data_IF_504643730894
#
_entry.id   IF_504643730894
#
_cell.length_a   1.000
_cell.length_b   1.000
_cell.length_c   1.000
_cell.angle_alpha   90.00
_cell.angle_beta   90.00
_cell.angle_gamma   90.00
#
_symmetry.space_group_name_H-M   'P 1'
#
loop_
_entity.id
_entity.type
_entity.pdbx_description
1 polymer ?
#
# COMPACT_ATOMS: atom_id res chain seq x y z
N UNK A 1 3.00 11.29 -24.90
CA UNK A 1 3.73 10.52 -24.45
C UNK A 1 2.62 10.14 -23.38
N UNK A 2 2.55 8.65 -23.43
CA UNK A 2 1.44 8.15 -22.33
C UNK A 2 2.64 7.67 -21.32
N UNK A 3 1.75 8.12 -19.86
CA UNK A 3 3.27 7.31 -18.78
C UNK A 3 2.25 6.06 -18.56
N UNK A 4 3.09 5.09 -18.02
CA UNK A 4 3.12 4.10 -17.23
C UNK A 4 3.45 4.03 -15.77
N UNK A 5 2.45 3.87 -15.08
CA UNK A 5 2.80 3.22 -14.05
C UNK A 5 3.83 2.17 -13.57
N UNK A 6 4.98 2.39 -12.87
CA UNK A 6 6.10 1.13 -12.77
C UNK A 6 5.39 0.24 -12.18
N UNK A 7 6.08 -1.11 -12.79
CA UNK A 7 5.16 -2.80 -12.06
C UNK A 7 5.00 -2.38 -10.48
N UNK A 8 6.01 -1.99 -10.10
CA UNK A 8 6.06 -2.18 -8.47
C UNK A 8 5.56 -0.83 -7.61
N UNK A 9 5.31 0.01 -8.82
CA UNK A 9 4.22 1.37 -7.84
C UNK A 9 2.39 0.82 -8.51
N UNK A 10 1.96 1.81 -7.24
CA UNK A 10 0.74 1.70 -7.21
C UNK A 10 -0.33 3.02 -7.39
N UNK A 11 -1.54 3.03 -7.88
CA UNK A 11 -1.78 3.90 -8.07
C UNK A 11 -2.67 4.02 -6.52
N UNK A 12 -3.27 5.54 -6.40
CA UNK A 12 -4.28 5.29 -5.11
C UNK A 12 -5.33 4.86 -4.92
N UNK A 13 -5.97 4.26 -6.17
CA UNK A 13 -7.16 3.31 -6.29
C UNK A 13 -6.47 1.98 -6.53
N UNK A 14 -5.32 1.63 -6.86
CA UNK A 14 -5.09 0.44 -5.89
C UNK A 14 -4.15 0.47 -5.07
N UNK A 15 -3.65 1.38 -4.39
CA UNK A 15 -3.54 1.10 -3.03
C UNK A 15 -4.38 1.07 -2.03
N UNK A 16 -5.57 1.41 -2.27
CA UNK A 16 -7.12 1.13 -1.73
C UNK A 16 -7.34 -0.35 -1.42
N UNK A 17 -7.66 -0.61 -2.54
CA UNK A 17 -7.82 -1.96 -2.84
C UNK A 17 -6.95 -2.95 -2.34
N UNK A 18 -5.95 -2.59 -2.44
CA UNK A 18 -4.48 -3.80 -1.80
C UNK A 18 -5.35 -3.88 -0.17
N UNK A 19 -5.52 -2.75 0.54
CA UNK A 19 -5.20 -2.87 1.59
C UNK A 19 -6.58 -3.34 2.37
N UNK A 20 -7.33 -3.05 1.51
CA UNK A 20 -8.72 -4.15 1.61
C UNK A 20 -8.44 -5.37 1.70
N UNK A 21 -7.99 -5.86 0.62
CA UNK A 21 -7.19 -7.18 0.51
C UNK A 21 -6.60 -7.79 1.75
N UNK A 22 -5.63 -7.03 1.98
CA UNK A 22 -4.59 -7.38 3.13
C UNK A 22 -5.35 -7.33 4.51
N UNK A 23 -6.41 -6.24 4.24
CA UNK A 23 -6.75 -6.51 5.74
C UNK A 23 -7.95 -7.73 6.48
N UNK A 24 -8.54 -8.11 4.77
CA UNK A 24 -9.67 -9.41 4.58
C UNK A 24 -9.50 -10.76 4.21
N UNK A 25 -8.33 -10.71 3.40
CA UNK A 25 -8.19 -11.85 3.12
C UNK A 25 -8.51 -12.43 2.11
N UNK A 26 -8.66 -13.55 1.45
CA UNK A 26 -9.59 -14.10 -0.26
C UNK A 26 -11.11 -13.13 0.29
N UNK A 27 -11.53 -12.90 -0.54
CA UNK A 27 -12.96 -11.96 -0.65
C UNK A 27 -13.55 -12.27 -2.14
N UNK A 28 -14.69 -12.18 -2.24
CA UNK A 28 -15.69 -11.74 -3.65
C UNK A 28 -15.74 -10.32 -3.90
N UNK A 29 -15.66 -10.30 -5.55
CA UNK A 29 -15.26 -8.44 -5.57
C UNK A 29 -16.59 -7.75 -5.05
N UNK A 30 -17.99 -8.68 -4.99
CA UNK A 30 -19.10 -7.81 -4.56
C UNK A 30 -18.83 -8.22 -2.96
N UNK A 31 -18.70 -8.65 -2.08
CA UNK A 31 -18.31 -8.20 -1.08
C UNK A 31 -17.37 -6.99 -0.56
N UNK A 32 -15.84 -7.19 -1.20
CA UNK A 32 -15.16 -5.85 -1.29
C UNK A 32 -16.05 -4.71 -1.42
N UNK A 33 -16.79 -4.92 -2.46
CA UNK A 33 -17.54 -3.37 -2.70
C UNK A 33 -18.33 -3.06 -1.48
N UNK A 34 -18.73 -3.95 -0.59
CA UNK A 34 -19.65 -3.30 0.96
C UNK A 34 -18.40 -3.10 1.83
N UNK A 35 -16.98 -3.11 1.99
CA UNK A 35 -16.06 -2.49 2.73
C UNK A 35 -15.56 -1.02 2.26
N UNK A 36 -16.28 -0.42 0.80
CA UNK A 36 -15.72 1.09 0.45
C UNK A 36 -16.36 1.88 1.30
N UNK A 37 -16.13 3.05 1.25
CA UNK A 37 -16.66 4.10 2.18
C UNK A 37 -17.78 4.92 0.95
N UNK A 38 -18.56 5.84 1.19
CA UNK A 38 -19.34 6.04 0.34
C UNK A 38 -18.70 7.46 -0.42
N UNK A 39 -18.70 7.50 -1.70
CA UNK A 39 -19.56 7.08 -2.69
C UNK A 39 -18.83 5.61 -3.00
N UNK A 40 -19.75 4.50 -3.39
CA UNK A 40 -19.05 3.26 -3.27
C UNK A 40 -18.72 2.84 -4.80
N UNK A 41 -17.60 2.66 -5.44
CA UNK A 41 -17.32 2.44 -6.69
C UNK A 41 -18.21 1.24 -7.58
N UNK A 42 -18.49 1.38 -8.99
CA UNK A 42 -18.73 0.31 -9.76
C UNK A 42 -18.12 -0.38 -9.30
N UNK A 43 -18.62 -1.88 -9.69
CA UNK A 43 -18.06 -3.36 -9.72
C UNK A 43 -17.35 -3.40 -10.79
N UNK A 44 -17.48 -2.96 -12.12
CA UNK A 44 -16.97 -3.03 -12.96
C UNK A 44 -15.64 -1.96 -12.57
N UNK A 45 -15.79 -0.68 -12.33
CA UNK A 45 -14.32 -0.42 -11.83
C UNK A 45 -13.77 -1.24 -10.98
N UNK A 46 -13.80 -2.04 -9.60
CA UNK A 46 -13.26 -2.68 -8.89
C UNK A 46 -12.88 -3.58 -9.33
N UNK A 47 -13.32 -4.36 -10.39
CA UNK A 47 -12.83 -5.32 -11.73
C UNK A 47 -11.24 -5.00 -12.33
N UNK A 48 -11.84 -4.11 -12.69
CA UNK A 48 -10.88 -3.03 -13.74
C UNK A 48 -9.50 -3.46 -13.19
N UNK A 49 -9.44 -2.74 -11.42
CA UNK A 49 -8.58 -2.37 -10.85
C UNK A 49 -7.63 -3.80 -10.54
N UNK A 50 -9.12 -4.72 -10.19
CA UNK A 50 -8.29 -5.45 -9.79
C UNK A 50 -7.52 -6.88 -11.02
N UNK A 51 -8.21 -6.69 -12.19
CA UNK A 51 -7.45 -7.53 -13.26
C UNK A 51 -6.14 -6.79 -12.95
N UNK A 52 -6.19 -5.40 -12.78
CA UNK A 52 -4.67 -4.78 -13.34
C UNK A 52 -3.94 -5.45 -12.16
N UNK A 53 -3.97 -5.29 -11.35
CA UNK A 53 -3.25 -5.84 -9.94
C UNK A 53 -3.23 -7.27 -10.23
N UNK A 54 -3.75 -8.04 -10.54
CA UNK A 54 -3.48 -9.54 -11.27
C UNK A 54 -2.27 -9.57 -12.03
N UNK A 55 -2.48 -8.85 -13.34
CA UNK A 55 -1.42 -8.77 -14.73
C UNK A 55 -0.11 -7.55 -14.11
N UNK A 56 -0.36 -7.51 -12.94
CA UNK A 56 0.84 -7.19 -12.35
C UNK A 56 1.36 -8.02 -11.47
N UNK A 57 1.25 -8.68 -11.14
CA UNK A 57 1.07 -10.20 -10.33
C UNK A 57 1.37 -9.69 -8.43
N UNK A 58 0.39 -8.82 -8.40
CA UNK A 58 0.30 -8.12 -7.22
C UNK A 58 -1.43 -9.22 -6.29
N UNK A 59 -1.70 -9.68 -6.62
CA UNK A 59 -2.87 -10.34 -6.42
C UNK A 59 -3.19 -11.80 -7.64
N UNK A 60 -4.17 -12.69 -6.58
CA UNK A 60 -4.14 -13.52 -7.47
C UNK A 60 -5.61 -14.44 -7.23
N UNK A 61 -6.24 -15.55 -7.83
CA UNK A 61 -7.35 -15.32 -7.51
C UNK A 61 -7.71 -17.21 -7.61
N UNK A 62 -8.49 -17.80 -7.07
CA UNK A 62 -9.41 -18.83 -6.86
C UNK A 62 -10.98 -19.52 -7.14
N UNK A 63 -11.16 -19.83 -8.34
CA UNK A 63 -12.54 -20.37 -8.36
C UNK A 63 -13.10 -21.10 -7.24
N UNK A 64 -14.25 -20.33 -6.99
CA UNK A 64 -15.24 -21.03 -5.39
C UNK A 64 -16.91 -21.18 -6.18
N UNK A 65 -17.31 -22.20 -6.65
CA UNK A 65 -18.69 -22.16 -6.99
C UNK A 65 -19.21 -21.30 -8.32
N UNK A 66 -17.91 -21.01 -9.02
CA UNK A 66 -18.44 -20.29 -10.28
C UNK A 66 -17.96 -18.77 -9.98
N UNK A 67 -17.40 -18.55 -8.98
CA UNK A 67 -16.87 -16.90 -8.55
C UNK A 67 -15.39 -16.92 -8.04
N UNK A 68 -14.94 -15.73 -8.30
CA UNK A 68 -13.78 -15.75 -8.02
C UNK A 68 -13.24 -15.12 -6.75
N UNK A 69 -12.38 -15.63 -5.67
CA UNK A 69 -12.01 -15.18 -4.50
C UNK A 69 -10.48 -14.54 -4.61
N UNK A 70 -10.53 -13.23 -4.70
CA UNK A 70 -9.33 -12.44 -5.01
C UNK A 70 -8.34 -12.31 -3.79
N UNK A 71 -7.32 -12.84 -3.51
CA UNK A 71 -6.04 -12.08 -2.41
C UNK A 71 -5.01 -11.59 -2.41
N UNK A 72 -3.99 -10.72 -1.70
CA UNK A 72 -2.88 -10.28 -2.11
C UNK A 72 -1.94 -11.51 -2.14
N UNK A 73 -1.22 -11.30 -2.98
CA UNK A 73 0.05 -12.06 -3.64
C UNK A 73 1.30 -11.56 -2.70
N UNK A 74 1.45 -10.32 -2.67
CA UNK A 74 2.13 -9.96 -2.08
C UNK A 74 2.16 -9.30 -0.62
N UNK A 75 3.29 -9.18 0.10
CA UNK A 75 2.79 -9.11 1.89
C UNK A 75 2.80 -7.35 1.27
N UNK A 76 2.07 -6.79 2.78
CA UNK A 76 1.85 -5.76 2.85
C UNK A 76 3.54 -4.99 3.25
N UNK A 77 3.92 -5.11 3.91
CA UNK A 77 5.24 -4.61 4.41
C UNK A 77 6.46 -4.58 3.31
N UNK A 78 6.43 -5.50 1.98
CA UNK A 78 6.99 -4.93 0.86
C UNK A 78 6.35 -4.11 -0.02
N UNK A 79 4.59 -3.55 0.14
CA UNK A 79 4.72 -2.23 -0.20
C UNK A 79 4.59 -1.44 0.41
N UNK A 80 4.90 -1.40 1.17
CA UNK A 80 5.00 -0.22 2.48
C UNK A 80 6.21 0.39 2.40
N UNK A 81 7.22 -0.68 2.44
CA UNK A 81 9.21 0.01 2.03
C UNK A 81 8.87 0.59 0.76
N UNK A 82 8.38 0.25 -0.03
CA UNK A 82 8.76 0.76 -1.67
C UNK A 82 8.04 1.98 -1.90
N UNK A 83 6.32 2.29 -1.25
CA UNK A 83 6.23 3.17 -0.88
C UNK A 83 6.33 4.50 -0.45
N UNK A 84 7.16 4.17 0.60
CA UNK A 84 7.77 5.01 1.71
C UNK A 84 9.11 5.18 1.08
N UNK A 85 9.66 4.60 0.08
CA UNK A 85 11.18 5.06 -0.31
C UNK A 85 10.46 6.16 -1.91
N UNK A 86 9.34 5.77 -2.64
CA UNK A 86 8.97 6.62 -3.67
C UNK A 86 8.48 7.60 -3.07
N UNK A 87 8.05 7.89 -2.23
CA UNK A 87 7.30 9.14 -1.15
C UNK A 87 8.38 9.95 -0.98
N UNK A 88 9.52 9.35 -0.47
CA UNK A 88 10.75 10.18 0.32
C UNK A 88 11.32 10.86 -1.29
N UNK A 89 11.77 9.85 -2.00
CA UNK A 89 12.29 10.13 -3.39
C UNK A 89 11.76 11.49 -4.00
N UNK A 90 10.18 11.48 -4.03
CA UNK A 90 9.66 12.35 -4.88
C UNK A 90 9.50 13.83 -3.97
N UNK A 91 9.40 13.27 -2.59
CA UNK A 91 8.98 14.60 -1.80
C UNK A 91 10.06 15.30 -1.46
N UNK A 92 11.17 14.42 -0.74
CA UNK A 92 12.27 14.71 -0.25
C UNK A 92 13.82 14.53 -0.45
N UNK A 93 13.44 14.85 -1.86
CA UNK A 93 14.75 14.37 -2.55
C UNK A 93 15.42 13.19 -2.75
N UNK A 94 14.96 12.01 -1.80
CA UNK A 94 15.58 10.89 -1.34
C UNK A 94 16.22 11.04 0.04
N UNK A 95 16.13 12.13 0.64
CA UNK A 95 16.90 12.25 1.62
C UNK A 95 15.64 11.45 2.91
N UNK A 96 16.16 10.31 4.00
CA UNK A 96 15.25 10.75 4.61
C UNK A 96 15.14 11.32 6.01
N UNK A 97 16.80 11.84 6.02
CA UNK A 97 16.34 12.77 7.32
C UNK A 97 15.59 14.01 6.98
N UNK A 98 15.76 14.71 5.76
CA UNK A 98 14.66 15.77 5.91
C UNK A 98 13.75 15.33 6.08
N UNK A 99 13.10 14.50 5.88
CA UNK A 99 11.80 13.48 5.96
C UNK A 99 11.80 13.55 7.70
N UNK A 100 12.91 13.18 8.27
CA UNK A 100 12.25 12.56 9.99
C UNK A 100 12.53 14.27 10.51
N UNK A 101 12.95 15.13 9.55
CA UNK A 101 13.20 16.57 10.34
C UNK A 101 11.93 17.36 10.38
N UNK A 102 11.47 17.10 9.29
CA UNK A 102 10.05 17.91 8.64
C UNK A 102 8.93 17.49 9.79
N UNK A 103 8.70 15.86 10.38
CA UNK A 103 7.99 15.46 11.33
C UNK A 103 7.77 16.01 12.52
N UNK A 104 9.76 16.78 12.69
CA UNK A 104 10.04 16.97 14.32
C UNK A 104 9.46 18.83 14.06
N UNK A 105 9.68 19.01 12.71
CA UNK A 105 9.32 20.33 12.64
C UNK A 105 8.02 20.75 13.06
N UNK A 106 7.11 19.68 12.26
CA UNK A 106 5.71 20.08 12.55
C UNK A 106 5.31 18.71 13.84
N UNK A 107 5.99 18.80 14.83
CA UNK A 107 5.63 18.22 15.89
C UNK A 107 5.02 16.99 16.03
N UNK A 108 5.44 15.96 14.86
CA UNK A 108 4.57 14.89 14.70
C UNK A 108 5.23 13.78 14.98
N UNK A 109 6.44 14.24 15.65
CA UNK A 109 7.02 13.11 16.60
C UNK A 109 7.30 14.17 17.57
N UNK A 110 7.45 13.28 19.09
CA UNK A 110 7.95 13.47 20.01
C UNK A 110 9.49 13.18 20.75
N UNK A 111 9.78 13.99 21.31
CA UNK A 111 11.64 13.48 21.48
C UNK A 111 11.13 12.12 22.56
N UNK A 112 10.47 11.70 23.61
CA UNK A 112 10.49 10.26 23.55
C UNK A 112 10.36 8.58 22.65
N UNK A 113 9.48 9.41 21.22
CA UNK A 113 9.71 8.44 20.30
C UNK A 113 10.72 8.29 19.34
N UNK A 114 11.56 9.72 19.24
CA UNK A 114 12.67 9.63 19.04
C UNK A 114 13.89 8.76 19.40
N UNK A 115 13.84 8.99 20.74
CA UNK A 115 14.94 8.33 21.96
C UNK A 115 14.48 6.81 21.36
N UNK A 116 13.06 6.46 21.87
CA UNK A 116 12.98 5.20 21.51
C UNK A 116 13.50 4.55 19.54
N UNK A 117 13.80 5.20 18.86
CA UNK A 117 13.90 5.24 17.56
C UNK A 117 15.22 4.78 17.40
N UNK A 118 16.29 5.96 18.52
CA UNK A 118 17.58 5.48 18.27
C UNK A 118 17.95 4.66 19.41
N UNK A 119 17.61 3.89 20.24
CA UNK A 119 17.67 2.82 21.27
C UNK A 119 17.71 1.36 20.07
N UNK A 120 16.57 1.65 18.60
CA UNK A 120 16.84 0.40 18.45
C UNK A 120 18.27 0.70 17.08
N UNK A 121 18.37 1.51 17.07
CA UNK A 121 19.43 2.04 15.94
C UNK A 121 20.57 1.25 16.47
N UNK A 122 20.94 1.74 17.57
CA UNK A 122 21.69 0.89 18.66
C UNK A 122 21.85 -0.09 18.87
N UNK A 123 20.91 -0.88 19.31
CA UNK A 123 20.42 -2.35 20.00
C UNK A 123 20.58 -3.27 18.13
N UNK A 124 20.17 -2.83 17.35
CA UNK A 124 20.86 -3.28 15.58
C UNK A 124 22.39 -2.95 15.42
N UNK A 125 22.58 -1.82 15.92
CA UNK A 125 24.45 -1.90 15.10
C UNK A 125 25.47 -2.81 16.05
N UNK A 126 24.53 -3.50 17.03
CA UNK A 126 25.28 -4.72 17.73
C UNK A 126 25.76 -5.96 17.40
#
# INVERSE_FOLDING_TARGET
MRKTTPKDQLTPKEEELMQLLWDHGPILISKLLELYSEPKPHFNTVSTVMRRLEGKGFVAHTESGGSFLYYAISPKEDFRSKSFGTFIKNYFGGSYYSAVSALVAEEKISAEELKELLDLIERKGK
#
